data_IF_529466463222
#
_entry.id   IF_529466463222
#
_cell.length_a   1.000
_cell.length_b   1.000
_cell.length_c   1.000
_cell.angle_alpha   90.00
_cell.angle_beta   90.00
_cell.angle_gamma   90.00
#
_symmetry.space_group_name_H-M   'P 1'
#
loop_
_entity.id
_entity.type
_entity.pdbx_description
1 polymer ?
#
# COMPACT_ATOMS: atom_id res chain seq x y z
N UNK A 1 -12.20 21.05 17.94
CA UNK A 1 -10.98 20.82 17.10
C UNK A 1 -10.49 20.06 17.26
N UNK A 2 -10.11 19.45 19.12
CA UNK A 2 -9.80 18.58 19.49
C UNK A 2 -10.41 17.28 19.00
N UNK A 3 -11.95 16.69 19.15
CA UNK A 3 -12.31 15.88 18.41
C UNK A 3 -12.35 15.86 17.30
N UNK A 4 -12.06 16.74 16.09
CA UNK A 4 -11.57 16.30 14.88
C UNK A 4 -10.74 15.47 15.00
N UNK A 5 -9.87 15.78 15.11
CA UNK A 5 -8.29 15.05 15.32
C UNK A 5 -8.72 13.66 15.55
N UNK A 6 -9.26 13.23 17.06
CA UNK A 6 -9.31 12.66 17.68
C UNK A 6 -10.13 11.45 16.85
N UNK A 7 -11.06 11.60 15.95
CA UNK A 7 -12.21 11.13 15.51
C UNK A 7 -11.24 10.59 13.98
N UNK A 8 -10.76 10.89 12.96
CA UNK A 8 -9.26 11.16 12.26
C UNK A 8 -8.53 9.91 12.59
N UNK A 9 -7.96 10.05 13.84
CA UNK A 9 -6.58 8.84 14.13
C UNK A 9 -7.32 7.68 14.62
N UNK A 10 -8.48 7.81 15.55
CA UNK A 10 -9.46 6.62 15.96
C UNK A 10 -10.30 5.67 14.51
N UNK A 11 -10.46 7.29 13.27
CA UNK A 11 -11.24 6.01 12.54
C UNK A 11 -10.23 5.13 11.35
N UNK A 12 -8.71 6.37 11.49
CA UNK A 12 -7.87 6.21 10.88
C UNK A 12 -7.04 3.99 11.17
N UNK A 13 -7.35 4.09 12.72
CA UNK A 13 -6.35 2.73 12.87
C UNK A 13 -7.78 1.75 13.09
N UNK A 14 -8.96 1.95 13.05
CA UNK A 14 -10.01 1.21 12.45
C UNK A 14 -9.98 0.51 11.47
N UNK A 15 -9.49 1.40 10.31
CA UNK A 15 -9.57 0.81 9.21
C UNK A 15 -8.34 0.22 8.39
N UNK A 16 -7.10 0.78 9.06
CA UNK A 16 -5.63 0.15 9.71
C UNK A 16 -5.99 -1.28 10.13
N UNK A 17 -6.46 -1.42 10.97
CA UNK A 17 -6.55 -3.08 11.16
C UNK A 17 -8.29 -3.60 10.74
N UNK A 18 -8.95 -3.06 10.35
CA UNK A 18 -9.40 -3.91 9.12
C UNK A 18 -8.78 -4.37 7.99
N UNK A 19 -8.16 -4.04 7.60
CA UNK A 19 -7.21 -3.90 6.09
C UNK A 19 -6.37 -5.05 6.51
N UNK A 20 -5.80 -5.19 8.12
CA UNK A 20 -4.75 -5.66 7.79
C UNK A 20 -5.03 -7.02 8.46
N UNK A 21 -6.76 -7.02 8.31
CA UNK A 21 -7.23 -8.64 8.82
C UNK A 21 -7.55 -9.23 7.57
N UNK A 22 -7.97 -8.39 6.21
CA UNK A 22 -7.99 -8.82 4.78
C UNK A 22 -6.66 -9.31 4.39
N UNK A 23 -5.62 -8.87 4.71
CA UNK A 23 -3.94 -9.05 4.41
C UNK A 23 -3.58 -10.13 5.13
N UNK A 24 -3.76 -11.00 6.38
CA UNK A 24 -3.26 -11.63 7.36
C UNK A 24 -3.38 -13.03 6.83
N UNK A 25 -4.23 -13.45 6.12
CA UNK A 25 -4.17 -15.21 5.36
C UNK A 25 -2.82 -14.96 4.35
N UNK A 26 -2.44 -14.05 3.85
CA UNK A 26 -1.03 -13.83 3.21
C UNK A 26 -0.04 -13.38 3.77
N UNK A 27 -0.32 -13.52 4.70
CA UNK A 27 0.82 -12.91 5.81
C UNK A 27 1.82 -11.43 5.33
N UNK A 28 1.17 -10.40 4.62
CA UNK A 28 1.92 -9.49 4.45
C UNK A 28 1.12 -8.52 5.66
N UNK A 29 1.56 -7.62 5.39
CA UNK A 29 1.55 -6.43 6.30
C UNK A 29 1.09 -4.85 5.55
N UNK A 30 0.46 -4.28 5.69
CA UNK A 30 0.12 -3.00 4.75
C UNK A 30 0.87 -2.67 3.90
N UNK A 31 2.12 -2.56 4.75
CA UNK A 31 3.95 -1.54 4.40
C UNK A 31 4.07 -2.53 2.77
N UNK A 32 4.05 -3.92 3.25
CA UNK A 32 4.75 -4.68 1.94
C UNK A 32 3.57 -5.10 1.06
N UNK A 33 2.25 -4.88 1.14
CA UNK A 33 1.39 -4.87 0.26
C UNK A 33 1.38 -3.54 -0.42
N UNK A 34 1.75 -2.40 0.19
CA UNK A 34 2.01 -1.17 -0.29
C UNK A 34 3.15 -1.17 -1.46
N UNK A 35 4.27 -1.79 -1.16
CA UNK A 35 5.91 -1.74 -2.15
C UNK A 35 4.87 -2.71 -3.01
N UNK A 36 3.92 -3.75 -3.35
CA UNK A 36 3.95 -4.38 -4.47
C UNK A 36 2.81 -3.94 -5.67
N UNK A 37 1.73 -3.44 -4.67
CA UNK A 37 1.09 -2.17 -5.38
C UNK A 37 2.26 -1.53 -6.26
N UNK A 38 2.94 -0.60 -5.61
CA UNK A 38 3.73 0.49 -6.26
C UNK A 38 4.49 -0.58 -7.54
N UNK A 39 5.02 -1.30 -7.48
CA UNK A 39 5.60 -2.32 -8.68
C UNK A 39 4.92 -2.48 -9.49
N UNK A 40 3.79 -3.09 -9.36
CA UNK A 40 2.27 -3.69 -10.50
C UNK A 40 2.11 -2.22 -10.93
N UNK A 41 1.83 -1.17 -10.54
CA UNK A 41 1.45 -0.13 -11.49
C UNK A 41 2.82 0.58 -12.38
N UNK A 42 3.86 0.05 -11.97
CA UNK A 42 5.49 0.32 -12.81
C UNK A 42 4.89 -0.55 -14.36
N UNK A 43 5.71 -0.21 -15.50
CA UNK A 43 6.19 -1.19 -16.82
C UNK A 43 7.10 -1.85 -16.30
N UNK A 44 6.73 -3.15 -16.50
CA UNK A 44 7.58 -4.38 -16.64
C UNK A 44 7.29 -4.74 -15.05
N UNK A 45 6.49 -4.15 -14.06
CA UNK A 45 6.46 -3.88 -12.78
C UNK A 45 7.94 -4.00 -12.03
N UNK A 46 9.00 -3.20 -12.69
CA UNK A 46 10.15 -2.88 -11.87
C UNK A 46 9.96 -1.78 -11.53
N UNK A 47 10.89 -1.36 -10.24
CA UNK A 47 11.50 0.05 -9.75
C UNK A 47 12.56 -0.03 -9.28
N UNK A 48 13.45 0.99 -9.15
CA UNK A 48 14.70 1.14 -7.92
C UNK A 48 14.07 1.21 -6.62
N UNK A 49 14.72 0.94 -5.89
CA UNK A 49 14.64 0.92 -4.16
C UNK A 49 14.49 2.12 -3.71
N UNK A 50 15.44 3.30 -4.30
CA UNK A 50 14.95 5.02 -3.27
C UNK A 50 13.62 4.69 -4.46
N UNK A 51 12.96 4.66 -5.64
CA UNK A 51 11.79 5.29 -6.15
C UNK A 51 10.36 4.63 -5.35
N UNK A 52 10.91 3.77 -4.94
CA UNK A 52 9.58 2.96 -4.18
C UNK A 52 9.56 3.78 -2.83
N UNK A 53 10.97 3.92 -2.03
CA UNK A 53 10.75 4.50 -0.84
C UNK A 53 9.97 6.05 -1.05
N UNK A 54 10.35 7.00 -2.29
CA UNK A 54 9.88 8.07 -2.18
C UNK A 54 8.17 7.98 -2.69
N UNK A 55 7.48 6.46 -2.85
CA UNK A 55 6.19 6.51 -3.30
C UNK A 55 5.24 5.68 -2.20
N UNK A 56 6.01 5.71 -0.93
CA UNK A 56 5.40 4.66 0.10
C UNK A 56 4.34 5.92 1.13
N UNK A 57 3.70 5.46 1.10
CA UNK A 57 2.16 5.97 1.79
C UNK A 57 2.51 6.46 3.63
N UNK A 58 3.25 5.54 3.77
CA UNK A 58 4.22 6.08 4.93
C UNK A 58 5.54 6.02 4.93
N UNK A 59 5.88 7.33 4.68
CA UNK A 59 7.37 7.90 4.46
C UNK A 59 8.48 7.38 5.63
N UNK A 60 7.65 7.00 6.72
CA UNK A 60 8.96 6.35 7.81
C UNK A 60 8.89 5.23 7.96
N UNK A 61 8.37 4.50 6.63
CA UNK A 61 8.92 2.76 6.11
C UNK A 61 10.27 2.63 6.22
N UNK A 62 10.98 1.26 6.19
CA UNK A 62 12.29 1.43 6.43
C UNK A 62 11.98 0.05 4.79
N UNK A 63 11.85 0.92 3.89
CA UNK A 63 11.80 0.04 2.62
C UNK A 63 12.96 -1.34 2.43
N UNK A 64 13.97 -1.43 2.76
CA UNK A 64 14.95 -2.50 2.53
C UNK A 64 14.34 -3.43 3.06
N UNK A 65 13.96 -3.49 4.41
CA UNK A 65 13.49 -4.40 5.49
C UNK A 65 12.34 -5.07 4.91
N UNK A 66 11.12 -4.25 4.40
CA UNK A 66 10.13 -4.61 3.44
C UNK A 66 9.89 -5.30 2.36
N UNK A 67 11.33 -4.77 1.34
CA UNK A 67 11.51 -5.99 0.43
C UNK A 67 12.43 -6.74 0.84
N UNK A 68 13.11 -7.09 2.08
CA UNK A 68 13.98 -8.69 2.50
C UNK A 68 12.91 -9.28 2.84
N UNK A 69 11.87 -9.22 3.44
CA UNK A 69 10.72 -9.81 3.83
C UNK A 69 9.87 -10.20 2.65
N UNK A 70 10.09 -9.49 1.52
CA UNK A 70 9.14 -10.04 0.40
C UNK A 70 10.20 -10.80 -0.74
N UNK A 71 11.21 -10.61 -0.58
CA UNK A 71 11.92 -11.67 -1.09
C UNK A 71 12.22 -12.88 -0.84
N UNK A 72 12.05 -13.18 0.83
CA UNK A 72 11.96 -14.08 1.32
C UNK A 72 10.58 -15.15 0.76
N UNK A 73 9.66 -14.14 1.03
CA UNK A 73 8.10 -14.82 0.40
C UNK A 73 7.89 -14.99 -0.80
N UNK A 74 9.06 -14.85 -1.71
CA UNK A 74 9.44 -15.17 -3.40
C UNK A 74 8.15 -14.31 -4.21
N UNK A 75 7.51 -13.12 -3.19
CA UNK A 75 6.99 -12.15 -3.87
C UNK A 75 7.64 -11.08 -5.02
N UNK A 76 8.70 -10.44 -4.90
CA UNK A 76 9.88 -9.82 -5.79
C UNK A 76 11.15 -10.53 -5.41
N UNK A 77 11.72 -10.12 -6.58
CA UNK A 77 13.28 -10.07 -7.10
C UNK A 77 14.17 -9.22 -6.79
N UNK A 78 15.34 -9.33 -6.89
CA UNK A 78 16.56 -7.86 -6.41
C UNK A 78 17.50 -8.50 -7.59
N UNK A 79 17.38 -7.26 -8.20
CA UNK A 79 18.29 -7.03 -9.04
C UNK A 79 19.62 -6.17 -9.08
N UNK A 80 21.08 -6.04 -9.16
CA UNK A 80 21.70 -4.80 -8.73
C UNK A 80 22.16 -4.37 -10.57
N UNK A 81 21.70 -3.65 -10.58
CA UNK A 81 21.95 -3.28 -12.09
C UNK A 81 23.43 -3.24 -12.85
N UNK A 82 23.54 -3.64 -13.87
CA UNK A 82 24.95 -3.69 -14.16
C UNK A 82 25.61 -2.74 -14.51
N UNK A 83 25.05 -1.33 -15.11
CA UNK A 83 26.06 -0.05 -15.29
C UNK A 83 25.89 0.44 -14.12
N UNK A 84 25.49 0.25 -13.05
CA UNK A 84 25.45 1.41 -11.77
C UNK A 84 25.15 0.39 -10.75
N UNK A 85 26.08 -0.36 -10.03
CA UNK A 85 25.62 -0.55 -8.69
C UNK A 85 25.49 -0.38 -7.33
N UNK A 86 25.17 0.83 -7.36
CA UNK A 86 24.40 1.43 -6.68
C UNK A 86 22.93 1.30 -6.69
N UNK A 87 22.77 1.02 -7.78
CA UNK A 87 21.02 1.03 -8.47
C UNK A 87 20.50 -0.70 -8.09
N UNK A 88 19.79 -0.58 -7.35
CA UNK A 88 19.14 -1.86 -7.21
C UNK A 88 17.67 -2.23 -7.70
N UNK A 89 17.50 -2.68 -8.44
CA UNK A 89 15.94 -2.64 -9.37
C UNK A 89 15.14 -3.96 -8.65
N UNK A 90 14.02 -3.65 -8.14
CA UNK A 90 13.43 -4.57 -7.38
C UNK A 90 11.99 -4.77 -8.38
N UNK A 91 11.93 -6.24 -9.13
CA UNK A 91 10.86 -6.37 -9.46
C UNK A 91 9.80 -7.52 -9.12
N UNK A 92 8.64 -7.03 -9.25
CA UNK A 92 7.43 -8.17 -8.64
C UNK A 92 7.24 -9.24 -9.39
N UNK A 93 7.27 -10.87 -8.85
CA UNK A 93 6.99 -12.03 -9.20
C UNK A 93 5.92 -12.16 -10.06
N UNK A 94 5.50 -13.69 -10.75
CA UNK A 94 4.39 -13.76 -11.25
C UNK A 94 3.64 -14.17 -9.80
N UNK A 95 4.15 -15.13 -8.58
CA UNK A 95 3.49 -15.25 -7.71
C UNK A 95 3.17 -14.25 -7.01
N UNK A 96 3.91 -13.14 -6.75
CA UNK A 96 3.60 -11.44 -6.46
C UNK A 96 2.52 -11.22 -7.20
N UNK A 97 2.13 -10.95 -8.68
CA UNK A 97 0.82 -10.30 -9.74
C UNK A 97 -0.26 -11.56 -9.30
N UNK A 98 0.12 -12.76 -8.84
CA UNK A 98 -1.31 -13.40 -8.77
C UNK A 98 -1.64 -13.36 -7.49
N UNK A 99 -0.96 -13.07 -6.63
CA UNK A 99 -1.53 -12.22 -4.83
C UNK A 99 -1.92 -11.53 -4.78
N UNK A 100 -1.45 -10.23 -5.72
CA UNK A 100 -2.51 -9.07 -6.30
C UNK A 100 -3.58 -9.42 -6.79
N UNK A 101 -3.57 -9.98 -7.36
CA UNK A 101 -5.11 -10.61 -8.11
C UNK A 101 -5.80 -11.16 -7.35
N UNK A 102 -5.46 -12.08 -6.53
CA UNK A 102 -6.52 -12.52 -5.43
C UNK A 102 -7.40 -11.35 -4.31
N UNK A 103 -6.17 -10.61 -4.20
CA UNK A 103 -6.49 -9.56 -2.95
C UNK A 103 -7.75 -8.59 -3.28
N UNK A 104 -7.45 -8.32 -4.80
CA UNK A 104 -7.66 -6.61 -5.39
C UNK A 104 -9.64 -7.27 -5.23
N UNK A 105 -9.64 -8.55 -5.20
CA UNK A 105 -11.62 -8.52 -5.15
C UNK A 105 -11.89 -8.35 -3.51
N UNK A 106 -10.70 -9.37 -3.09
CA UNK A 106 -11.37 -8.75 -1.21
C UNK A 106 -10.79 -7.67 -0.80
N UNK A 107 -9.78 -6.86 -1.10
CA UNK A 107 -10.02 -5.62 -1.13
C UNK A 107 -10.93 -4.32 -1.42
N UNK A 108 -11.77 -5.13 -2.22
CA UNK A 108 -12.81 -3.96 -3.21
C UNK A 108 -14.10 -4.31 -2.68
N UNK A 109 -13.80 -5.79 -2.02
CA UNK A 109 -15.49 -5.83 -1.15
C UNK A 109 -15.12 -5.24 0.46
N UNK A 110 -14.23 -5.11 1.15
CA UNK A 110 -13.78 -4.38 2.36
C UNK A 110 -14.00 -2.98 1.99
N UNK A 111 -13.46 -2.50 1.13
CA UNK A 111 -13.41 -0.71 0.79
C UNK A 111 -15.36 -0.28 0.39
N UNK A 112 -15.89 -1.42 -0.05
CA UNK A 112 -17.45 -1.01 -0.59
C UNK A 112 -18.28 -1.60 0.93
N UNK A 113 -17.82 -2.05 1.84
CA UNK A 113 -18.45 -2.39 3.22
C UNK A 113 -18.36 -1.31 3.96
N UNK A 114 -17.01 -0.12 3.50
CA UNK A 114 -16.67 0.74 4.36
C UNK A 114 -17.93 1.90 3.95
N UNK A 115 -17.55 1.98 2.86
CA UNK A 115 -18.27 3.11 1.52
C UNK A 115 -19.64 2.64 1.89
N UNK A 116 -20.42 1.66 1.91
CA UNK A 116 -21.78 1.75 2.07
C UNK A 116 -22.48 2.24 3.00
N UNK A 117 -21.53 2.30 4.07
CA UNK A 117 -22.21 3.10 5.47
C UNK A 117 -22.16 5.05 4.78
N UNK A 118 -21.78 5.99 3.94
CA UNK A 118 -22.48 6.89 3.62
C UNK A 118 -22.88 7.05 2.49
N UNK A 119 -23.68 8.18 1.97
CA UNK A 119 -24.14 7.86 0.62
C UNK A 119 -23.20 8.89 -0.33
N UNK A 120 -23.15 8.70 -1.90
CA UNK A 120 -22.39 9.23 -2.56
C UNK A 120 -21.96 10.75 -2.41
N UNK A 121 -22.94 11.37 -1.89
CA UNK A 121 -22.87 13.04 -1.79
C UNK A 121 -21.97 13.01 -0.89
N UNK A 122 -22.25 11.94 0.71
CA UNK A 122 -21.66 12.50 1.65
C UNK A 122 -19.99 11.90 1.51
N UNK A 123 -19.57 10.64 1.00
CA UNK A 123 -18.25 10.67 0.38
C UNK A 123 -17.72 11.45 -0.57
N UNK A 124 -18.46 12.33 -0.95
CA UNK A 124 -17.84 13.67 -1.92
C UNK A 124 -17.60 14.74 -1.47
N UNK A 125 -18.36 14.72 -0.14
CA UNK A 125 -17.99 15.63 0.98
C UNK A 125 -17.00 15.53 1.34
N UNK A 126 -16.47 14.02 1.93
CA UNK A 126 -15.52 13.49 3.14
C UNK A 126 -13.95 13.66 2.65
N UNK A 127 -14.19 13.04 1.36
CA UNK A 127 -13.76 13.38 0.30
C UNK A 127 -12.52 15.24 -0.09
N UNK A 128 -13.18 15.65 -0.54
CA UNK A 128 -13.20 17.15 -0.09
C UNK A 128 -12.26 17.85 0.75
N UNK A 129 -13.07 17.64 2.05
CA UNK A 129 -12.79 17.95 3.54
C UNK A 129 -11.44 17.78 3.21
N UNK A 130 -11.18 15.90 3.33
CA UNK A 130 -9.72 15.19 3.57
C UNK A 130 -8.86 16.28 2.75
N UNK A 131 -9.01 16.43 1.50
CA UNK A 131 -8.01 17.18 0.59
C UNK A 131 -7.86 18.78 1.24
N UNK A 132 -8.99 19.11 1.69
CA UNK A 132 -8.88 20.69 1.93
C UNK A 132 -7.73 20.55 3.31
N UNK A 133 -8.13 19.53 4.06
CA UNK A 133 -7.36 19.81 5.47
C UNK A 133 -5.98 19.20 5.21
N UNK A 134 -5.01 18.38 4.08
CA UNK A 134 -3.92 17.92 3.62
C UNK A 134 -3.35 19.41 2.80
N UNK A 135 -3.95 20.12 2.19
CA UNK A 135 -3.85 20.73 1.38
C UNK A 135 -4.10 22.27 1.51
N UNK A 136 -3.46 22.74 2.93
CA UNK A 136 -3.34 23.85 3.30
C UNK A 136 -2.16 25.03 2.77
#
# INVERSE_FOLDING_TARGET
>A
EKKTILNLTITNQILAEGFNNVLKPYELSNEQFNVMRILRGQKNHVLNMKCIQERMVAKASNTTRLVDKLLIKQMVTRKVCPSNRRKIEIQLTGKGFDTLQELDSKVQIYDASLSAKLSTTELQQLNDLLDKLRNS
#
